data_IF_669177396657
#
_entry.id   IF_669177396657
#
_cell.length_a   1.000
_cell.length_b   1.000
_cell.length_c   1.000
_cell.angle_alpha   90.00
_cell.angle_beta   90.00
_cell.angle_gamma   90.00
#
_symmetry.space_group_name_H-M   'P 1'
#
loop_
_entity.id
_entity.type
_entity.pdbx_description
1 polymer ?
#
# COMPACT_ATOMS: atom_id res chain seq x y z
N UNK A 1 -3.37 -13.47 -30.21
CA UNK A 1 -4.61 -14.41 -28.78
C UNK A 1 -6.18 -14.57 -29.75
N UNK A 2 -6.85 -15.37 -29.71
CA UNK A 2 -8.25 -15.24 -30.25
C UNK A 2 -9.22 -15.00 -29.34
N UNK A 3 -9.87 -14.16 -29.70
CA UNK A 3 -11.51 -13.46 -29.00
C UNK A 3 -11.91 -15.11 -28.75
N UNK A 4 -11.92 -15.78 -29.05
CA UNK A 4 -12.92 -16.96 -28.41
C UNK A 4 -12.11 -17.73 -27.14
N UNK A 5 -10.93 -17.67 -26.94
CA UNK A 5 -10.05 -18.32 -25.88
C UNK A 5 -10.44 -17.03 -24.69
N UNK A 6 -10.20 -15.73 -25.21
CA UNK A 6 -10.75 -14.30 -23.86
C UNK A 6 -12.51 -14.53 -23.40
N UNK A 7 -13.30 -14.73 -24.23
CA UNK A 7 -15.04 -15.32 -23.55
C UNK A 7 -14.49 -15.99 -22.85
N UNK A 8 -14.16 -17.53 -23.05
CA UNK A 8 -13.61 -19.13 -22.39
C UNK A 8 -13.21 -18.51 -20.76
N UNK A 9 -12.07 -17.53 -21.39
CA UNK A 9 -11.45 -16.93 -19.98
C UNK A 9 -12.20 -15.83 -18.88
N UNK A 10 -12.96 -15.01 -19.46
CA UNK A 10 -14.01 -14.94 -18.80
C UNK A 10 -14.92 -15.69 -18.04
N UNK A 11 -15.55 -16.72 -18.63
CA UNK A 11 -16.52 -17.31 -18.06
C UNK A 11 -16.06 -18.37 -17.25
N UNK A 12 -14.91 -18.19 -17.47
CA UNK A 12 -14.04 -19.28 -15.89
C UNK A 12 -13.64 -18.14 -14.84
N UNK A 13 -13.38 -16.82 -15.28
CA UNK A 13 -12.75 -15.85 -14.13
C UNK A 13 -14.33 -15.91 -13.37
N UNK A 14 -15.56 -16.08 -13.91
CA UNK A 14 -16.97 -16.13 -13.25
C UNK A 14 -17.56 -17.04 -12.70
N UNK A 15 -17.10 -17.97 -12.63
CA UNK A 15 -17.42 -19.44 -12.28
C UNK A 15 -16.37 -19.47 -10.74
N UNK A 16 -15.02 -19.22 -11.31
CA UNK A 16 -13.98 -19.52 -10.28
C UNK A 16 -14.02 -17.98 -9.07
N UNK A 17 -14.70 -17.32 -9.46
CA UNK A 17 -15.16 -15.94 -8.36
C UNK A 17 -13.60 -15.07 -8.45
N UNK A 18 -12.49 -15.43 -8.92
CA UNK A 18 -11.71 -14.58 -8.71
C UNK A 18 -11.97 -13.44 -9.41
N UNK A 19 -10.86 -12.26 -8.91
CA UNK A 19 -10.50 -11.01 -9.11
C UNK A 19 -10.39 -10.44 -10.09
N UNK A 20 -8.99 -11.24 -10.34
CA UNK A 20 -8.09 -10.89 -11.24
C UNK A 20 -7.67 -11.56 -12.18
N UNK A 21 -7.33 -12.04 -13.54
CA UNK A 21 -6.34 -13.51 -13.81
C UNK A 21 -5.59 -12.04 -14.97
N UNK A 22 -4.07 -12.83 -14.85
CA UNK A 22 -3.04 -12.21 -16.20
C UNK A 22 -2.44 -13.39 -16.83
N UNK A 23 -2.51 -13.34 -17.60
CA UNK A 23 -1.84 -14.70 -18.54
C UNK A 23 -0.72 -13.73 -19.94
N UNK A 24 0.56 -14.17 -19.71
CA UNK A 24 1.15 -13.91 -20.59
C UNK A 24 1.69 -15.42 -21.49
N UNK A 25 1.88 -15.09 -23.00
CA UNK A 25 2.26 -15.78 -23.75
C UNK A 25 3.10 -15.39 -24.68
N UNK A 26 4.51 -15.28 -24.25
CA UNK A 26 5.26 -14.91 -25.26
C UNK A 26 4.93 -13.16 -24.79
N UNK A 27 5.14 -12.57 -26.14
CA UNK A 27 4.76 -10.77 -25.95
C UNK A 27 3.57 -10.47 -26.24
N UNK A 28 2.66 -11.61 -25.83
CA UNK A 28 1.17 -10.84 -25.80
C UNK A 28 0.71 -10.90 -24.05
N UNK A 29 0.45 -9.94 -22.79
CA UNK A 29 0.14 -9.97 -22.06
C UNK A 29 -1.58 -9.58 -22.07
N UNK A 30 -2.44 -10.48 -21.34
CA UNK A 30 -3.48 -10.03 -21.10
C UNK A 30 -3.63 -9.95 -19.81
N UNK A 31 -4.28 -8.79 -18.85
CA UNK A 31 -4.79 -8.50 -18.17
C UNK A 31 -6.55 -8.53 -17.79
N UNK A 32 -7.63 -9.32 -17.20
CA UNK A 32 -8.81 -9.46 -16.93
C UNK A 32 -9.20 -9.30 -15.44
N UNK A 33 -9.33 -8.07 -15.29
CA UNK A 33 -9.66 -7.19 -13.55
C UNK A 33 -11.21 -7.49 -13.65
N UNK A 34 -11.87 -7.84 -12.70
CA UNK A 34 -13.03 -7.59 -11.95
C UNK A 34 -13.13 -6.40 -11.22
N UNK A 35 -13.63 -5.35 -11.29
CA UNK A 35 -13.73 -3.84 -10.40
C UNK A 35 -14.82 -4.49 -9.43
N UNK A 36 -14.75 -5.37 -8.66
CA UNK A 36 -15.39 -4.87 -7.34
C UNK A 36 -15.17 -3.63 -6.87
N UNK A 37 -16.05 -2.69 -6.72
CA UNK A 37 -15.88 -1.32 -6.14
C UNK A 37 -15.67 -1.54 -4.50
N UNK A 38 -14.38 -1.16 -4.54
CA UNK A 38 -13.71 -1.23 -3.10
C UNK A 38 -14.37 -0.11 -2.69
N UNK A 39 -15.56 -0.28 -1.56
CA UNK A 39 -15.70 1.00 -1.00
C UNK A 39 -15.06 0.99 0.11
N UNK A 40 -14.38 2.74 -0.31
CA UNK A 40 -12.81 3.64 0.33
C UNK A 40 -13.87 3.77 1.96
N UNK A 41 -12.74 2.99 2.64
CA UNK A 41 -13.03 2.41 4.27
C UNK A 41 -13.04 4.59 4.25
N UNK A 42 -13.98 5.14 4.79
CA UNK A 42 -13.95 6.39 5.52
C UNK A 42 -13.88 6.06 7.12
N UNK A 43 -12.29 6.42 7.24
CA UNK A 43 -11.42 6.32 8.57
C UNK A 43 -11.93 7.79 9.13
N UNK A 44 -12.93 7.42 10.62
CA UNK A 44 -13.03 8.71 11.24
C UNK A 44 -11.86 9.29 12.01
N UNK A 45 -11.57 10.29 12.02
CA UNK A 45 -10.31 10.67 12.44
C UNK A 45 -10.74 11.03 14.24
N UNK A 46 -10.31 10.79 15.02
CA UNK A 46 -10.38 10.90 16.18
C UNK A 46 -10.35 12.55 17.18
N UNK A 47 -10.71 12.84 17.77
CA UNK A 47 -10.83 14.04 18.31
C UNK A 47 -9.71 14.50 18.63
N UNK A 48 -8.28 15.51 18.01
CA UNK A 48 -7.12 16.07 18.64
C UNK A 48 -7.68 16.81 19.84
N UNK A 49 -6.91 16.31 21.16
CA UNK A 49 -6.68 17.48 22.41
C UNK A 49 -6.48 18.79 21.85
N UNK A 50 -6.60 20.17 22.60
CA UNK A 50 -6.05 21.15 22.31
C UNK A 50 -4.78 21.44 22.94
N UNK A 51 -4.09 22.39 22.17
CA UNK A 51 -3.34 23.19 22.04
C UNK A 51 -2.79 23.50 23.10
N UNK A 52 -1.85 22.61 24.01
CA UNK A 52 -1.18 23.62 25.19
C UNK A 52 -0.26 24.54 24.77
N UNK A 53 -0.54 25.79 25.12
CA UNK A 53 0.47 27.12 24.72
C UNK A 53 1.44 26.90 25.08
N UNK A 54 2.78 26.49 23.88
CA UNK A 54 3.99 26.28 25.01
C UNK A 54 4.71 27.89 24.76
N UNK A 55 5.45 28.20 25.69
CA UNK A 55 6.17 29.52 26.40
C UNK A 55 6.80 29.81 24.78
N UNK A 56 7.40 30.67 24.60
CA UNK A 56 8.24 30.74 23.27
C UNK A 56 9.67 30.94 23.82
N UNK A 57 10.53 29.79 23.53
CA UNK A 57 11.80 29.90 23.74
C UNK A 57 11.88 30.20 21.97
N UNK A 58 13.49 31.19 22.52
CA UNK A 58 14.28 31.61 20.91
C UNK A 58 14.43 30.80 20.15
N UNK A 59 14.04 30.88 18.88
CA UNK A 59 14.53 30.42 17.67
C UNK A 59 15.75 30.62 17.31
N UNK A 60 16.60 29.31 17.76
CA UNK A 60 18.22 29.30 17.15
C UNK A 60 17.87 28.86 15.61
N UNK A 61 18.29 29.29 14.46
CA UNK A 61 18.42 28.83 13.78
C UNK A 61 18.49 27.67 13.08
N UNK A 62 17.62 26.77 12.92
CA UNK A 62 17.05 25.68 11.88
C UNK A 62 18.51 25.61 11.40
N UNK A 63 19.69 25.54 11.07
CA UNK A 63 20.68 24.88 10.01
C UNK A 63 19.75 23.87 9.36
N UNK A 64 20.13 23.44 8.59
CA UNK A 64 19.83 22.46 7.64
C UNK A 64 20.53 21.47 7.86
N UNK A 65 20.86 20.53 9.02
CA UNK A 65 21.00 19.62 9.27
C UNK A 65 21.23 18.51 7.82
N UNK A 66 22.53 18.38 7.81
CA UNK A 66 22.81 17.25 6.65
C UNK A 66 22.57 15.97 7.47
N UNK A 67 21.45 15.28 7.27
CA UNK A 67 20.97 14.19 7.44
C UNK A 67 22.39 13.40 7.61
N UNK A 68 22.97 12.12 8.43
CA UNK A 68 23.91 11.60 8.53
C UNK A 68 23.87 10.78 6.84
N UNK A 69 24.27 10.49 5.78
CA UNK A 69 24.29 9.62 4.69
C UNK A 69 24.01 8.21 5.41
N UNK A 70 22.69 7.83 6.01
CA UNK A 70 22.99 6.28 6.38
C UNK A 70 23.29 5.37 5.48
N UNK A 71 24.06 4.23 5.78
CA UNK A 71 24.23 3.44 4.40
C UNK A 71 23.12 2.89 4.33
N UNK A 72 22.92 2.31 3.11
CA UNK A 72 21.51 2.11 2.51
C UNK A 72 21.17 0.61 2.77
N UNK A 73 20.64 0.26 3.87
CA UNK A 73 20.81 -1.56 3.69
C UNK A 73 20.41 -2.13 2.48
N UNK A 74 21.45 -3.37 2.10
CA UNK A 74 21.62 -4.17 0.98
C UNK A 74 20.17 -4.83 1.00
N UNK A 75 19.78 -5.09 -0.10
CA UNK A 75 19.10 -5.78 -0.76
C UNK A 75 17.69 -4.92 -1.23
N UNK A 76 16.61 -6.30 -1.68
CA UNK A 76 15.60 -5.63 -2.41
C UNK A 76 14.77 -4.50 -1.07
N UNK A 77 14.07 -3.63 -1.80
CA UNK A 77 13.69 -2.46 -1.34
C UNK A 77 12.24 -2.72 -1.56
N UNK A 78 11.20 -2.59 -0.77
CA UNK A 78 9.45 -2.22 -0.79
C UNK A 78 9.46 -1.05 -0.02
N UNK A 79 9.14 0.01 -1.27
CA UNK A 79 8.97 1.36 -0.20
C UNK A 79 7.29 1.97 -0.74
N UNK A 80 7.02 2.89 0.11
CA UNK A 80 5.75 3.33 0.51
C UNK A 80 5.49 4.29 -1.27
N UNK A 81 4.67 3.71 -1.74
CA UNK A 81 3.76 4.16 -2.86
C UNK A 81 3.20 5.84 -3.05
N UNK A 82 2.87 5.60 -0.97
CA UNK A 82 2.08 7.22 -0.96
C UNK A 82 2.75 7.69 0.82
N UNK A 83 2.35 8.59 1.21
CA UNK A 83 2.63 9.43 2.26
C UNK A 83 1.40 9.06 3.24
N UNK A 84 1.75 8.36 4.43
CA UNK A 84 0.36 8.30 5.26
C UNK A 84 1.18 7.19 6.75
N UNK A 85 0.15 6.45 7.48
CA UNK A 85 0.98 5.57 8.44
C UNK A 85 0.84 4.60 8.58
N UNK A 86 2.11 3.78 8.66
CA UNK A 86 2.26 2.63 8.91
C UNK A 86 1.88 1.56 10.47
N UNK A 87 1.11 0.41 9.71
CA UNK A 87 0.25 -0.27 10.83
C UNK A 87 1.21 -1.30 10.85
N UNK A 88 1.77 -2.44 11.50
CA UNK A 88 2.29 -3.82 11.73
C UNK A 88 1.90 -4.40 11.95
N UNK A 89 0.35 -4.37 12.35
CA UNK A 89 -0.94 -4.78 12.20
C UNK A 89 -2.60 -4.75 12.07
N UNK A 90 -3.17 -5.55 11.93
CA UNK A 90 -4.39 -5.13 11.99
C UNK A 90 -5.20 -4.58 12.42
N UNK A 91 -4.72 -4.45 13.48
CA UNK A 91 -5.59 -4.12 15.14
C UNK A 91 -4.84 -3.94 16.39
N UNK A 92 -5.31 -3.00 17.32
CA UNK A 92 -4.36 -3.54 18.25
C UNK A 92 -4.46 -4.52 18.94
N UNK A 93 -3.36 -5.53 19.22
CA UNK A 93 -3.08 -6.86 19.97
C UNK A 93 -3.09 -7.58 18.98
N UNK A 94 -3.34 -7.69 17.80
CA UNK A 94 -3.31 -8.68 16.44
C UNK A 94 -2.52 -8.76 16.47
N UNK A 95 -1.39 -10.24 15.95
CA UNK A 95 -0.08 -10.40 15.11
C UNK A 95 -0.12 -9.72 14.15
N UNK A 96 1.42 -9.41 13.59
CA UNK A 96 1.80 -8.37 12.73
C UNK A 96 1.72 -9.12 11.35
N UNK A 97 1.59 -8.81 10.33
CA UNK A 97 1.57 -9.05 8.69
C UNK A 97 2.38 -9.70 8.23
N UNK A 98 3.79 -9.41 9.28
CA UNK A 98 5.08 -10.21 8.60
C UNK A 98 5.46 -10.39 9.78
N UNK A 99 6.72 -11.56 9.79
CA UNK A 99 7.37 -11.18 11.11
C UNK A 99 8.82 -12.28 10.06
N UNK A 100 10.00 -11.77 10.90
CA UNK A 100 11.52 -11.82 9.89
C UNK A 100 11.75 -13.96 10.34
N UNK A 101 11.83 -14.22 9.39
CA UNK A 101 11.91 -16.01 9.32
C UNK A 101 11.35 -16.49 8.77
#
# INVERSE_FOLDING_TARGET
MDIRKVKKLIELLEESGLSELEITEGEESIRISRSTTSTAVQYTLPPQPPPAASAATPVAGRAAGTAPASEEPDGHRVLSPMVGTYFEAPSPGADPFVKIG
#
